data_IF_888628947164
#
_entry.id   IF_888628947164
#
_cell.length_a   1.000
_cell.length_b   1.000
_cell.length_c   1.000
_cell.angle_alpha   90.00
_cell.angle_beta   90.00
_cell.angle_gamma   90.00
#
_symmetry.space_group_name_H-M   'P 1'
#
loop_
_entity.id
_entity.type
_entity.pdbx_description
1 polymer ?
#
# COMPACT_ATOMS: atom_id res chain seq x y z
N UNK A 1 0.16 31.25 10.77
CA UNK A 1 0.60 29.86 10.48
C UNK A 1 1.00 29.54 8.98
N UNK A 2 2.58 29.53 9.38
CA UNK A 2 3.30 28.95 7.76
C UNK A 2 2.21 28.06 6.93
N UNK A 3 2.27 29.02 5.53
CA UNK A 3 1.40 27.88 4.26
C UNK A 3 1.76 26.60 3.66
N UNK A 4 2.91 26.10 4.73
CA UNK A 4 3.78 24.97 4.25
C UNK A 4 3.75 23.69 5.80
N UNK A 5 3.81 22.41 5.30
CA UNK A 5 4.40 21.47 6.64
C UNK A 5 5.94 20.64 6.25
N UNK A 6 6.93 20.21 6.53
CA UNK A 6 7.98 19.29 5.64
C UNK A 6 8.22 18.54 6.93
N UNK A 7 8.58 17.31 6.60
CA UNK A 7 8.69 16.05 7.24
C UNK A 7 10.42 15.83 6.20
N UNK A 8 11.35 15.64 7.00
CA UNK A 8 12.48 14.70 6.66
C UNK A 8 12.11 13.32 6.54
N UNK A 9 12.50 12.21 5.96
CA UNK A 9 12.72 10.97 6.39
C UNK A 9 13.99 10.35 5.61
N UNK A 10 15.07 9.85 6.25
CA UNK A 10 16.07 9.34 5.59
C UNK A 10 15.37 7.96 5.26
N UNK A 11 15.56 7.78 4.02
CA UNK A 11 15.35 6.81 2.52
C UNK A 11 15.97 5.25 3.10
N UNK A 12 17.48 5.91 3.93
CA UNK A 12 18.39 4.86 4.30
C UNK A 12 18.19 3.69 5.88
N UNK A 13 17.37 4.73 6.43
CA UNK A 13 16.97 4.15 7.45
C UNK A 13 15.04 4.24 7.37
N UNK A 14 14.87 3.74 6.76
CA UNK A 14 13.70 3.65 6.63
C UNK A 14 12.97 2.69 8.06
N UNK A 15 11.61 2.47 8.73
CA UNK A 15 11.15 1.47 9.04
C UNK A 15 10.56 0.50 7.82
N UNK A 16 10.71 -0.39 8.19
CA UNK A 16 10.07 -1.50 7.50
C UNK A 16 8.38 -1.52 7.54
N UNK A 17 7.75 -1.47 6.06
CA UNK A 17 6.42 -1.24 5.47
C UNK A 17 5.82 -0.23 5.58
N UNK A 18 4.64 0.08 6.34
CA UNK A 18 4.02 1.70 5.79
C UNK A 18 4.44 2.91 6.56
N UNK A 19 4.90 3.50 6.03
CA UNK A 19 5.29 5.16 6.59
C UNK A 19 3.53 6.07 5.75
N UNK A 20 3.09 6.13 6.87
CA UNK A 20 1.99 7.46 6.83
C UNK A 20 2.33 8.42 6.88
N UNK A 21 2.13 9.44 5.75
CA UNK A 21 2.67 10.59 6.01
C UNK A 21 1.14 12.12 5.86
N UNK A 22 0.30 11.52 6.20
CA UNK A 22 -1.23 12.39 5.74
C UNK A 22 -1.19 13.39 7.40
N UNK A 23 -0.50 12.64 8.92
CA UNK A 23 -0.93 13.87 9.81
C UNK A 23 0.14 14.65 9.60
N UNK A 24 1.51 14.00 9.50
CA UNK A 24 3.11 14.74 9.65
C UNK A 24 2.68 15.86 8.62
N UNK A 25 2.21 15.30 7.57
CA UNK A 25 2.47 16.92 6.30
C UNK A 25 0.89 17.59 6.48
N UNK A 26 -0.15 17.27 7.07
CA UNK A 26 -1.40 17.80 7.37
C UNK A 26 -2.28 17.86 6.21
N UNK A 27 -2.36 17.03 5.42
CA UNK A 27 -2.57 16.59 3.59
C UNK A 27 -4.09 16.49 4.10
N UNK A 28 -4.81 17.14 2.91
CA UNK A 28 -6.45 17.53 3.07
C UNK A 28 -7.18 16.35 1.44
N UNK A 29 -6.44 16.74 0.62
CA UNK A 29 -7.07 16.22 -0.72
C UNK A 29 -6.10 14.33 -0.89
N UNK A 30 -5.23 14.13 -0.50
CA UNK A 30 -4.20 12.88 -1.16
C UNK A 30 -3.89 12.30 0.41
N UNK A 31 -4.14 10.46 -0.16
CA UNK A 31 -3.15 9.64 0.85
C UNK A 31 -1.61 9.49 0.20
N UNK A 32 -0.50 9.86 1.47
CA UNK A 32 0.58 9.81 0.94
C UNK A 32 1.43 8.53 1.98
N UNK A 33 1.81 7.69 1.27
CA UNK A 33 2.93 6.90 2.48
C UNK A 33 4.55 6.56 1.55
N UNK A 34 5.80 6.21 2.15
CA UNK A 34 6.80 5.51 1.95
C UNK A 34 6.59 4.41 2.48
N UNK A 35 6.96 3.35 1.76
CA UNK A 35 6.91 2.06 1.78
C UNK A 35 8.24 0.99 1.91
N UNK A 36 8.63 0.42 2.40
CA UNK A 36 10.25 -0.25 2.21
C UNK A 36 9.27 -1.78 2.38
N UNK A 37 9.55 -2.41 1.92
CA UNK A 37 9.48 -3.46 1.40
C UNK A 37 10.58 -4.29 1.71
N UNK A 38 11.35 -5.11 2.69
CA UNK A 38 12.69 -6.09 2.93
C UNK A 38 12.69 -7.06 1.89
N UNK A 39 13.78 -7.21 1.10
CA UNK A 39 14.18 -8.14 0.42
C UNK A 39 13.55 -9.53 0.21
N UNK A 40 13.15 -9.92 -0.55
CA UNK A 40 12.40 -10.84 -0.93
C UNK A 40 10.83 -11.03 0.34
N UNK A 41 10.48 -10.52 0.49
CA UNK A 41 9.16 -9.65 1.34
C UNK A 41 8.13 -9.00 0.46
N UNK A 42 6.96 -9.47 0.76
CA UNK A 42 5.69 -8.75 -0.36
C UNK A 42 4.43 -8.83 0.57
N UNK A 43 3.83 -7.94 0.46
CA UNK A 43 2.37 -7.98 0.66
C UNK A 43 1.02 -9.16 0.96
N UNK A 44 0.77 -9.67 1.97
CA UNK A 44 0.46 -11.04 2.56
C UNK A 44 -1.10 -11.07 2.28
N UNK A 45 -1.62 -9.92 1.47
CA UNK A 45 -3.06 -9.87 0.75
C UNK A 45 -2.85 -9.33 -0.20
N UNK A 46 -3.97 -9.61 -1.43
CA UNK A 46 -4.07 -8.67 -2.67
C UNK A 46 -5.40 -7.40 -1.83
N UNK A 47 -5.27 -6.23 -2.81
CA UNK A 47 -6.85 -5.29 -1.96
C UNK A 47 -6.84 -4.73 -3.62
N UNK A 48 -8.48 -3.73 -3.39
CA UNK A 48 -8.31 -2.93 -4.45
C UNK A 48 -9.31 -2.10 -3.54
N UNK A 49 -9.63 -0.86 -4.62
CA UNK A 49 -10.40 0.28 -3.66
C UNK A 49 -11.63 0.45 -4.15
N UNK A 50 -12.90 1.33 -3.37
CA UNK A 50 -13.96 1.45 -4.10
C UNK A 50 -14.03 2.94 -5.41
N UNK A 51 -12.85 3.69 -4.37
CA UNK A 51 -13.01 5.08 -5.35
C UNK A 51 -11.60 5.33 -5.55
N UNK A 52 -10.75 4.68 -5.04
CA UNK A 52 -9.03 5.95 -4.48
C UNK A 52 -8.66 4.93 -5.90
N UNK A 53 -8.03 5.99 -6.97
CA UNK A 53 -6.68 5.37 -7.43
C UNK A 53 -5.40 6.05 -6.46
N UNK A 54 -4.55 4.88 -7.18
CA UNK A 54 -2.88 4.93 -6.51
C UNK A 54 -1.60 4.47 -7.39
N UNK A 55 -1.25 6.06 -7.03
CA UNK A 55 0.12 5.91 -8.38
C UNK A 55 1.00 5.19 -6.76
N UNK A 56 2.16 4.35 -7.71
CA UNK A 56 3.17 3.53 -7.05
C UNK A 56 4.41 4.46 -8.01
N UNK A 57 5.10 4.82 -6.96
CA UNK A 57 6.27 5.40 -7.45
C UNK A 57 7.80 5.06 -6.84
N UNK A 58 8.57 3.93 -7.50
CA UNK A 58 9.68 3.73 -7.17
C UNK A 58 10.96 4.54 -6.67
N UNK A 59 11.01 4.74 -5.68
CA UNK A 59 12.13 5.14 -4.99
C UNK A 59 13.64 4.78 -5.35
N UNK A 60 13.75 3.27 -4.92
CA UNK A 60 15.30 2.37 -4.91
C UNK A 60 14.70 1.38 -4.83
N UNK A 61 15.49 -0.16 -5.57
CA UNK A 61 15.23 -1.21 -5.71
C UNK A 61 14.50 -1.75 -7.02
N UNK A 62 14.04 -3.27 -6.61
CA UNK A 62 13.44 -3.81 -7.56
C UNK A 62 12.36 -4.58 -6.88
N UNK A 63 11.22 -4.82 -7.69
CA UNK A 63 10.84 -5.95 -7.41
C UNK A 63 9.17 -6.42 -8.16
N UNK A 64 7.79 -6.88 -7.97
CA UNK A 64 6.95 -6.98 -8.95
C UNK A 64 6.01 -6.04 -8.26
N UNK A 65 4.76 -5.93 -8.97
CA UNK A 65 3.49 -5.49 -8.70
C UNK A 65 2.54 -6.45 -9.53
N UNK A 66 1.74 -7.15 -8.84
CA UNK A 66 0.75 -8.07 -9.13
C UNK A 66 -0.08 -7.70 -9.26
N UNK A 67 -0.94 -7.31 -10.25
CA UNK A 67 -2.23 -6.87 -10.96
C UNK A 67 -3.14 -7.52 -11.62
N UNK A 68 -4.50 -8.17 -11.22
CA UNK A 68 -5.60 -8.84 -12.03
C UNK A 68 -4.80 -10.09 -13.01
N UNK A 69 -3.94 -11.23 -12.06
CA UNK A 69 -3.25 -11.86 -12.75
C UNK A 69 -2.16 -11.91 -13.11
N UNK A 70 -1.54 -10.34 -13.45
CA UNK A 70 -0.20 -10.15 -14.42
C UNK A 70 0.64 -10.05 -13.50
N UNK A 71 2.15 -10.40 -13.58
CA UNK A 71 3.51 -9.51 -12.87
C UNK A 71 3.98 -8.77 -12.92
N UNK A 72 3.81 -7.53 -13.15
CA UNK A 72 4.88 -6.38 -13.65
C UNK A 72 5.77 -6.26 -13.06
N UNK A 73 7.09 -6.27 -13.56
CA UNK A 73 8.68 -5.72 -12.88
C UNK A 73 8.60 -4.63 -12.72
N UNK A 74 9.12 -4.11 -11.52
CA UNK A 74 9.33 -2.78 -11.32
C UNK A 74 10.70 -2.84 -10.92
N UNK A 75 11.22 -1.37 -11.00
CA UNK A 75 12.46 -0.97 -10.58
C UNK A 75 12.65 0.71 -10.31
N UNK A 76 13.88 1.03 -9.98
CA UNK A 76 13.72 2.67 -9.36
C UNK A 76 13.45 3.22 -10.60
N UNK A 77 12.83 4.56 -10.74
CA UNK A 77 12.09 5.58 -11.50
C UNK A 77 10.67 5.13 -12.18
N UNK A 78 10.55 3.67 -11.49
CA UNK A 78 9.23 3.65 -12.70
C UNK A 78 7.81 4.02 -11.45
N UNK A 79 6.77 4.58 -12.53
CA UNK A 79 5.65 5.21 -12.00
C UNK A 79 4.38 4.17 -12.77
N UNK A 80 3.41 3.62 -11.97
CA UNK A 80 2.21 2.98 -12.05
C UNK A 80 0.69 3.60 -11.36
N UNK A 81 0.08 3.72 -12.52
CA UNK A 81 -0.51 4.33 -11.81
C UNK A 81 -2.20 2.66 -11.59
N UNK A 82 -2.49 2.57 -10.34
CA UNK A 82 -3.62 1.61 -10.18
C UNK A 82 -4.97 1.96 -10.08
N UNK A 83 -5.92 1.62 -11.27
CA UNK A 83 -7.65 2.02 -11.21
C UNK A 83 -7.97 1.65 -9.45
N UNK A 84 -8.90 2.29 -9.10
CA UNK A 84 -9.63 1.32 -7.76
C UNK A 84 -9.89 0.00 -8.01
N UNK A 85 -10.99 -0.44 -8.77
CA UNK A 85 -11.15 -1.65 -9.14
C UNK A 85 -10.20 -2.88 -9.21
N UNK A 86 -8.77 -2.29 -9.80
CA UNK A 86 -7.90 -3.75 -9.89
C UNK A 86 -7.11 -3.97 -8.88
N UNK A 87 -7.55 -5.27 -8.42
CA UNK A 87 -6.62 -6.24 -7.20
C UNK A 87 -5.11 -6.22 -7.65
N UNK A 88 -4.71 -5.74 -6.71
CA UNK A 88 -2.88 -5.20 -6.38
C UNK A 88 -2.29 -5.98 -5.27
N UNK A 89 -1.38 -6.32 -5.19
CA UNK A 89 0.03 -6.71 -4.30
C UNK A 89 1.34 -6.54 -4.88
N UNK A 90 2.46 -5.82 -4.06
CA UNK A 90 3.77 -5.91 -4.26
C UNK A 90 4.22 -7.09 -3.42
N UNK A 91 5.38 -6.93 -4.04
CA UNK A 91 6.89 -8.26 -3.54
C UNK A 91 8.36 -7.31 -4.00
N UNK A 92 8.86 -7.06 -2.86
CA UNK A 92 10.23 -7.10 -3.38
C UNK A 92 11.15 -7.58 -3.72
N UNK A 93 12.38 -8.06 -4.67
CA UNK A 93 12.83 -8.98 -5.09
C UNK A 93 13.75 -9.61 -4.15
N UNK A 94 13.80 -10.72 -4.61
CA UNK A 94 14.52 -11.67 -3.30
C UNK A 94 16.09 -11.25 -2.73
N UNK A 95 16.48 -10.39 -3.57
CA UNK A 95 18.19 -9.58 -3.38
C UNK A 95 18.46 -8.19 -3.18
N UNK A 96 17.11 -7.45 -3.17
CA UNK A 96 16.85 -6.44 -3.28
C UNK A 96 15.67 -5.70 -2.02
N UNK A 97 15.37 -4.65 -1.15
CA UNK A 97 14.69 -3.80 -0.87
C UNK A 97 13.88 -3.52 -2.09
N UNK A 98 12.53 -3.14 -2.05
CA UNK A 98 11.70 -2.46 -2.49
C UNK A 98 11.14 -0.88 -1.81
N UNK A 99 11.91 0.15 -2.14
CA UNK A 99 11.11 1.70 -1.15
C UNK A 99 10.33 2.31 -2.33
N UNK A 100 9.09 2.73 -2.14
CA UNK A 100 8.25 3.33 -2.64
C UNK A 100 7.59 4.46 -2.01
N UNK A 101 7.03 5.13 -2.78
CA UNK A 101 5.65 6.12 -2.77
C UNK A 101 4.78 5.33 -3.49
N UNK A 102 3.40 5.51 -2.24
CA UNK A 102 2.00 5.32 -2.59
C UNK A 102 1.31 6.71 -2.71
N UNK A 103 0.86 7.09 -3.47
CA UNK A 103 -0.11 8.44 -3.49
C UNK A 103 -1.75 8.03 -3.93
N UNK A 104 -2.18 7.91 -3.17
CA UNK A 104 -3.95 8.46 -3.71
C UNK A 104 -4.54 8.66 -3.48
N UNK A 105 -5.24 9.57 -4.42
CA UNK A 105 -6.57 10.05 -4.34
C UNK A 105 -7.99 9.79 -4.77
N UNK A 106 -9.14 10.28 -4.72
CA UNK A 106 -10.87 9.86 -5.34
C UNK A 106 -10.99 10.88 -5.89
N UNK A 107 -11.61 10.98 -7.16
CA UNK A 107 -11.82 12.10 -8.15
C UNK A 107 -12.79 12.69 -7.90
N UNK A 108 -13.77 12.47 -6.76
CA UNK A 108 -14.77 13.26 -6.78
C UNK A 108 -14.65 14.29 -5.50
N UNK A 109 -13.60 13.76 -4.64
CA UNK A 109 -13.27 14.98 -4.32
C UNK A 109 -13.48 14.76 -2.95
N UNK A 110 -14.75 13.70 -2.56
CA UNK A 110 -15.45 13.33 -1.13
C UNK A 110 -14.18 12.78 0.14
N UNK A 111 -13.63 13.74 1.04
CA UNK A 111 -12.74 13.22 1.52
C UNK A 111 -12.69 14.00 3.14
N UNK A 112 -12.35 13.06 4.27
CA UNK A 112 -12.29 11.86 4.02
C UNK A 112 -13.00 11.22 4.47
N UNK A 113 -13.38 9.85 4.03
CA UNK A 113 -14.59 8.53 4.40
C UNK A 113 -14.41 8.64 5.95
N UNK A 114 -13.65 8.52 6.19
CA UNK A 114 -13.28 8.53 7.60
C UNK A 114 -11.93 9.35 8.36
N UNK A 115 -12.42 10.57 9.06
CA UNK A 115 -11.51 10.96 10.13
C UNK A 115 -10.22 10.60 10.74
N UNK A 116 -10.72 9.13 11.37
CA UNK A 116 -9.38 8.08 12.45
C UNK A 116 -8.76 8.04 11.16
N UNK A 117 -9.07 7.25 9.89
CA UNK A 117 -8.04 6.68 9.10
C UNK A 117 -6.53 7.24 8.72
N UNK A 118 -5.91 6.96 8.74
CA UNK A 118 -4.07 7.04 8.88
C UNK A 118 -4.48 7.43 7.20
N UNK A 119 -4.83 6.23 6.50
CA UNK A 119 -5.38 6.60 5.09
C UNK A 119 -5.92 7.46 4.75
N UNK A 120 -5.99 8.55 3.44
CA UNK A 120 -7.03 9.67 3.64
C UNK A 120 -8.38 9.27 3.26
N UNK A 121 -8.80 7.66 2.49
CA UNK A 121 -9.91 7.80 2.69
C UNK A 121 -9.48 6.18 2.89
N UNK A 122 -11.05 5.71 3.91
CA UNK A 122 -10.69 4.12 4.31
C UNK A 122 -12.38 3.44 3.44
N UNK A 123 -11.46 3.19 1.79
CA UNK A 123 -12.17 2.27 1.03
C UNK A 123 -11.71 1.24 0.19
N UNK A 124 -10.08 1.00 1.12
CA UNK A 124 -9.72 0.02 0.72
C UNK A 124 -9.85 -1.58 1.50
N UNK A 125 -10.45 -2.66 0.16
CA UNK A 125 -11.26 -3.60 0.20
C UNK A 125 -10.24 -4.97 0.02
N UNK A 126 -9.70 -5.22 1.11
CA UNK A 126 -8.23 -6.38 1.37
C UNK A 126 -9.17 -7.74 1.26
N UNK A 127 -8.33 -8.51 0.26
CA UNK A 127 -9.08 -9.88 -0.38
C UNK A 127 -8.02 -10.87 1.26
N UNK A 128 -8.88 -11.50 1.91
CA UNK A 128 -8.27 -12.25 2.47
C UNK A 128 -8.11 -13.65 2.55
N UNK A 129 -8.84 -13.92 1.58
CA UNK A 129 -9.28 -15.61 1.09
C UNK A 129 -7.80 -15.83 0.03
N UNK A 130 -7.90 -14.44 -1.20
CA UNK A 130 -6.70 -15.12 -1.63
C UNK A 130 -5.65 -14.12 -1.47
N UNK A 131 -4.34 -14.95 -1.46
CA UNK A 131 -3.52 -14.65 -1.05
C UNK A 131 -2.55 -14.10 -2.51
N UNK A 132 -1.43 -13.45 -2.01
CA UNK A 132 -0.86 -13.48 -3.49
C UNK A 132 0.37 -14.18 -4.32
N UNK A 133 0.44 -14.37 -4.92
CA UNK A 133 1.21 -15.37 -5.78
C UNK A 133 2.34 -16.27 -5.30
N UNK A 134 2.91 -15.37 -4.67
CA UNK A 134 4.61 -15.80 -3.85
C UNK A 134 4.38 -15.76 -2.49
N UNK A 135 3.13 -16.36 -2.11
CA UNK A 135 2.62 -17.28 -1.06
C UNK A 135 1.82 -18.07 -1.29
N UNK A 136 0.91 -18.39 -2.26
CA UNK A 136 0.64 -19.53 -2.90
C UNK A 136 0.56 -21.43 -1.99
N UNK A 137 -0.46 -21.56 -1.69
CA UNK A 137 0.30 -22.71 -0.15
C UNK A 137 1.08 -22.60 1.08
N UNK A 138 0.93 -21.49 1.18
CA UNK A 138 1.71 -20.70 2.25
C UNK A 138 0.84 -20.53 3.37
N UNK A 139 0.45 -21.99 4.63
CA UNK A 139 -0.57 -22.06 5.59
C UNK A 139 -0.32 -21.28 6.43
N UNK A 140 0.97 -20.68 7.05
CA UNK A 140 1.05 -19.66 7.91
C UNK A 140 0.60 -18.43 7.26
N UNK A 141 0.93 -18.13 6.16
CA UNK A 141 0.29 -16.75 5.65
C UNK A 141 -0.94 -16.73 5.55
N UNK A 142 -2.20 -17.96 5.08
CA UNK A 142 -3.41 -18.27 5.22
C UNK A 142 -3.73 -17.82 6.97
N UNK A 143 -3.70 -18.31 7.80
CA UNK A 143 -3.78 -18.49 8.94
C UNK A 143 -3.66 -17.40 9.43
N UNK A 144 -2.73 -16.11 9.29
CA UNK A 144 -2.54 -14.50 9.87
C UNK A 144 -4.06 -13.95 8.19
N UNK A 145 -4.04 -14.15 7.55
CA UNK A 145 -4.70 -13.20 6.64
C UNK A 145 -6.26 -13.77 7.50
N UNK A 146 -6.52 -15.04 7.93
CA UNK A 146 -7.55 -15.43 8.32
C UNK A 146 -7.95 -14.67 9.80
N UNK A 147 -7.21 -14.33 10.55
CA UNK A 147 -7.30 -13.78 11.70
C UNK A 147 -7.12 -12.14 11.63
N UNK A 148 -6.77 -11.57 10.63
CA UNK A 148 -6.93 -10.42 10.31
C UNK A 148 -8.11 -9.90 9.86
N UNK A 149 -8.88 -10.89 9.02
CA UNK A 149 -10.05 -10.56 8.73
C UNK A 149 -11.29 -11.28 9.52
N UNK A 150 -10.70 -11.99 10.58
CA UNK A 150 -11.76 -12.30 11.75
C UNK A 150 -11.53 -10.32 12.56
N UNK A 151 -10.59 -9.58 12.41
CA UNK A 151 -10.17 -8.70 13.49
C UNK A 151 -11.20 -7.59 12.78
N UNK A 152 -11.46 -7.53 11.37
CA UNK A 152 -11.70 -6.15 10.82
C UNK A 152 -13.14 -6.80 11.20
N UNK A 153 -13.26 -7.57 11.27
CA UNK A 153 -14.98 -8.05 10.55
C UNK A 153 -15.51 -7.34 12.25
N UNK A 154 -14.81 -8.29 13.78
CA UNK A 154 -15.32 -7.45 14.60
C UNK A 154 -15.18 -6.35 14.68
N UNK A 155 -14.47 -5.27 14.10
CA UNK A 155 -14.77 -3.86 14.53
C UNK A 155 -15.34 -2.75 13.47
N UNK A 156 -15.99 -3.82 13.32
CA UNK A 156 -17.79 -3.48 12.33
C UNK A 156 -18.70 -3.00 12.71
N UNK A 157 -18.80 -4.20 14.26
CA UNK A 157 -19.90 -4.32 14.71
C UNK A 157 -19.82 -3.29 15.87
#
# INVERSE_FOLDING_TARGET
MPGFTKKHLDLQDLPNWLTFLKEDLSLKALGLSVIRLPAGKGYTIMHQHEEQEEVYMVLSGRGIIHIDGEDISLQEGDFINVVPESKRALKAADNSDLIFICAGAVSTGKYPKSPKSKALIDDGIPDYDNVPPWYEGNEKIAEINKRLKNEREAQKE
#
